data_IF_432698009409
#
_entry.id   IF_432698009409
#
_cell.length_a   1.000
_cell.length_b   1.000
_cell.length_c   1.000
_cell.angle_alpha   90.00
_cell.angle_beta   90.00
_cell.angle_gamma   90.00
#
_symmetry.space_group_name_H-M   'P 1'
#
loop_
_entity.id
_entity.type
_entity.pdbx_description
1 polymer ?
#
# COMPACT_ATOMS: atom_id res chain seq x y z
N UNK A 1 -11.12 21.97 10.48
CA UNK A 1 -11.37 20.96 10.40
C UNK A 1 -9.82 20.19 10.06
N UNK A 2 -9.47 18.65 11.02
CA UNK A 2 -8.44 18.30 10.00
C UNK A 2 -8.73 17.45 8.90
N UNK A 3 -8.05 17.40 7.70
CA UNK A 3 -8.18 17.04 6.91
C UNK A 3 -7.00 15.32 6.23
N UNK A 4 -7.66 14.36 6.40
CA UNK A 4 -7.37 13.24 5.80
C UNK A 4 -7.12 12.58 4.85
N UNK A 5 -5.64 12.91 4.11
CA UNK A 5 -6.31 12.25 2.60
C UNK A 5 -6.30 11.01 1.96
N UNK A 6 -7.08 10.56 1.44
CA UNK A 6 -7.72 8.90 1.47
C UNK A 6 -6.93 8.10 1.26
N UNK A 7 -5.86 8.98 -0.04
CA UNK A 7 -4.74 7.86 -0.82
C UNK A 7 -3.73 7.72 0.30
N UNK A 8 -3.07 8.77 1.74
CA UNK A 8 -2.14 8.60 2.32
C UNK A 8 -2.91 7.36 3.48
N UNK A 9 -4.23 7.30 3.84
CA UNK A 9 -4.82 6.33 4.93
C UNK A 9 -4.78 5.15 4.04
N UNK A 10 -4.94 4.86 2.43
CA UNK A 10 -4.61 3.51 2.09
C UNK A 10 -2.78 3.08 2.01
N UNK A 11 -2.15 4.05 1.66
CA UNK A 11 -0.84 3.70 1.90
C UNK A 11 -0.77 3.46 3.65
N UNK A 12 -1.28 3.96 4.71
CA UNK A 12 -0.92 3.72 6.16
C UNK A 12 -1.50 2.10 6.36
N UNK A 13 -2.61 1.84 5.76
CA UNK A 13 -3.14 0.59 6.22
C UNK A 13 -2.19 -0.67 5.57
N UNK A 14 -1.74 0.16 4.43
CA UNK A 14 -0.84 -1.42 3.25
C UNK A 14 0.72 -1.40 4.11
N UNK A 15 1.23 -0.16 4.97
CA UNK A 15 2.48 -0.41 6.21
C UNK A 15 2.04 -1.31 7.07
N UNK A 16 0.77 -1.33 7.62
CA UNK A 16 0.38 -2.07 8.76
C UNK A 16 0.01 -3.05 8.30
N UNK A 17 -0.50 -3.72 7.43
CA UNK A 17 -0.07 -4.75 7.17
C UNK A 17 0.88 -5.32 6.81
N UNK A 18 1.85 -4.02 6.00
CA UNK A 18 3.26 -5.15 6.11
C UNK A 18 3.88 -5.24 7.35
N UNK A 19 3.80 -5.10 8.20
CA UNK A 19 4.52 -4.91 9.57
C UNK A 19 3.60 -5.65 10.40
N UNK A 20 2.58 -6.63 9.98
CA UNK A 20 2.02 -7.65 10.63
C UNK A 20 0.83 -7.52 11.25
N UNK A 21 0.02 -6.14 11.08
CA UNK A 21 -1.42 -6.16 11.03
C UNK A 21 -2.28 -6.88 10.36
N UNK A 22 -3.32 -7.38 10.95
CA UNK A 22 -4.41 -8.24 10.20
C UNK A 22 -5.90 -7.34 10.65
N UNK A 23 -6.02 -6.68 11.19
CA UNK A 23 -6.67 -5.57 10.96
C UNK A 23 -6.92 -4.24 10.99
N UNK A 24 -8.32 -3.46 11.00
CA UNK A 24 -7.76 -2.02 10.21
C UNK A 24 -7.48 -1.13 11.58
N UNK A 25 -7.63 -1.81 12.40
CA UNK A 25 -7.36 -1.20 13.53
C UNK A 25 -5.62 -1.13 14.31
N UNK A 26 -5.05 -2.06 14.09
CA UNK A 26 -3.65 -2.26 13.46
C UNK A 26 -3.11 -0.61 12.98
N UNK A 27 -3.37 -0.26 12.23
CA UNK A 27 -3.08 1.21 11.90
C UNK A 27 -2.56 2.10 13.27
N UNK A 28 -2.66 1.79 14.58
CA UNK A 28 -2.60 2.63 15.87
C UNK A 28 -0.82 2.36 15.77
N UNK A 29 -0.26 1.42 15.38
CA UNK A 29 0.84 0.63 15.80
C UNK A 29 1.33 2.12 14.80
N UNK A 30 1.10 2.95 13.28
CA UNK A 30 1.92 3.91 12.82
C UNK A 30 1.33 5.10 13.81
N UNK A 31 0.18 5.03 14.58
CA UNK A 31 -0.14 6.48 15.08
C UNK A 31 1.24 6.58 16.01
N UNK A 32 1.69 6.05 16.97
CA UNK A 32 2.64 5.54 17.78
C UNK A 32 4.06 5.94 17.31
N UNK A 33 4.48 6.29 16.38
CA UNK A 33 5.60 6.55 15.72
C UNK A 33 5.22 7.94 14.88
N UNK A 34 4.88 9.30 15.45
CA UNK A 34 4.39 10.37 14.60
C UNK A 34 5.35 10.73 13.96
N UNK A 35 6.83 10.41 14.04
CA UNK A 35 8.17 11.16 13.42
C UNK A 35 8.18 10.64 12.28
N UNK A 36 8.02 9.39 11.88
CA UNK A 36 7.76 8.52 11.09
C UNK A 36 6.98 8.59 9.83
N UNK A 37 5.63 8.42 10.48
CA UNK A 37 4.21 8.52 9.74
C UNK A 37 3.50 9.65 9.22
N UNK A 38 3.96 10.92 10.01
CA UNK A 38 2.77 11.78 10.39
C UNK A 38 1.50 11.44 11.09
N UNK A 39 0.81 12.45 10.58
CA UNK A 39 -0.70 12.43 10.83
C UNK A 39 -1.56 11.04 10.85
N UNK A 40 -1.59 10.08 11.36
CA UNK A 40 -2.49 8.75 11.07
C UNK A 40 -4.20 8.60 11.17
N UNK A 41 -4.88 8.56 10.25
CA UNK A 41 -6.19 8.78 10.33
C UNK A 41 -7.28 7.69 11.71
N UNK A 42 -8.15 8.24 12.09
CA UNK A 42 -8.49 7.53 13.79
C UNK A 42 -9.04 6.62 12.83
N UNK A 43 -9.63 5.20 13.81
CA UNK A 43 -10.15 4.40 12.77
C UNK A 43 -11.68 4.63 12.88
N UNK A 44 -12.81 5.64 13.37
CA UNK A 44 -13.59 5.77 12.60
C UNK A 44 -13.68 6.31 10.93
N UNK A 45 -12.40 7.30 11.13
CA UNK A 45 -12.07 7.86 9.76
C UNK A 45 -11.57 6.49 8.80
N UNK A 46 -11.07 5.77 9.20
CA UNK A 46 -10.53 4.62 8.57
C UNK A 46 -11.64 3.67 8.02
N UNK A 47 -12.19 3.30 8.73
CA UNK A 47 -14.09 2.94 8.90
C UNK A 47 -14.45 3.20 7.86
N UNK A 48 -14.80 4.51 7.44
CA UNK A 48 -16.09 5.49 6.71
C UNK A 48 -15.41 5.41 5.23
N UNK A 49 -14.10 5.39 5.28
CA UNK A 49 -12.97 5.32 4.26
C UNK A 49 -13.65 4.30 3.33
N UNK A 50 -13.13 2.89 4.15
CA UNK A 50 -13.55 2.02 3.56
C UNK A 50 -14.88 1.60 3.15
N UNK A 51 -15.66 1.89 3.85
CA UNK A 51 -17.25 1.36 3.13
C UNK A 51 -17.10 2.36 2.57
N UNK A 52 -16.67 3.82 2.11
CA UNK A 52 -17.36 4.25 0.93
C UNK A 52 -16.17 3.59 -0.15
N UNK A 53 -15.42 2.89 -0.20
CA UNK A 53 -14.59 2.69 -1.11
C UNK A 53 -15.58 0.93 -1.38
N UNK A 54 -15.84 0.64 -0.40
CA UNK A 54 -16.52 -0.40 -0.41
C UNK A 54 -18.08 -0.83 -1.63
N UNK A 55 -17.96 0.74 -1.34
CA UNK A 55 -19.58 1.09 -2.11
C UNK A 55 -19.48 0.87 -4.02
N UNK A 56 -18.41 0.67 -4.55
CA UNK A 56 -17.44 0.39 -5.99
C UNK A 56 -16.30 -0.33 -5.47
N UNK A 57 -16.53 -1.84 -4.78
CA UNK A 57 -15.13 -2.64 -4.80
C UNK A 57 -14.56 -2.81 -6.19
N UNK A 58 -14.96 -2.98 -7.63
CA UNK A 58 -14.34 -3.08 -8.67
C UNK A 58 -13.68 -1.78 -9.22
N UNK A 59 -13.94 -0.66 -8.98
CA UNK A 59 -13.59 0.85 -9.04
C UNK A 59 -12.74 1.31 -8.02
N UNK A 60 -13.10 0.98 -7.18
CA UNK A 60 -11.45 1.27 -5.78
C UNK A 60 -10.24 0.24 -5.95
N UNK A 61 -10.59 -1.34 -6.05
CA UNK A 61 -9.13 -1.79 -6.62
C UNK A 61 -8.58 -1.28 -7.80
N UNK A 62 -9.15 -1.12 -8.97
CA UNK A 62 -8.97 -0.60 -10.10
C UNK A 62 -7.83 0.57 -9.70
N UNK A 63 -8.34 1.63 -9.27
CA UNK A 63 -7.47 2.83 -9.16
C UNK A 63 -7.03 2.47 -8.00
N UNK A 64 -6.50 1.96 -6.84
CA UNK A 64 -5.60 1.18 -5.92
C UNK A 64 -4.38 0.95 -6.91
N UNK A 65 -4.96 -0.03 -7.92
CA UNK A 65 -3.60 -1.19 -8.78
C UNK A 65 -3.40 0.05 -9.51
N UNK A 66 -3.77 0.70 -9.83
CA UNK A 66 -3.29 2.02 -10.99
C UNK A 66 -2.27 2.62 -10.38
N UNK A 67 -2.39 3.45 -8.59
CA UNK A 67 -1.73 3.91 -8.22
C UNK A 67 -0.38 3.58 -7.24
N UNK A 68 -0.80 1.99 -7.06
CA UNK A 68 0.13 1.05 -6.82
C UNK A 68 1.20 0.82 -7.99
N UNK A 69 1.31 0.28 -9.31
CA UNK A 69 1.75 0.07 -10.62
C UNK A 69 2.63 1.76 -10.57
N UNK A 70 1.85 2.80 -10.50
CA UNK A 70 2.95 3.79 -10.67
C UNK A 70 3.79 4.31 -9.55
N UNK A 71 3.22 3.94 -8.72
CA UNK A 71 3.92 4.18 -7.15
C UNK A 71 5.21 3.34 -7.52
N UNK A 72 5.43 2.20 -7.65
CA UNK A 72 6.06 0.63 -8.43
C UNK A 72 7.17 1.33 -9.47
N UNK A 73 6.24 1.89 -10.66
CA UNK A 73 7.49 2.78 -11.65
C UNK A 73 8.53 3.35 -11.03
N UNK A 74 8.09 4.04 -10.17
CA UNK A 74 9.01 5.63 -9.56
C UNK A 74 10.18 4.82 -8.77
N UNK A 75 9.63 4.29 -7.62
CA UNK A 75 10.43 3.45 -7.01
C UNK A 75 11.20 2.90 -7.83
N UNK A 76 11.42 1.71 -8.96
CA UNK A 76 12.38 0.88 -9.22
C UNK A 76 13.18 2.37 -10.34
N UNK A 77 12.34 3.36 -10.83
CA UNK A 77 13.57 4.77 -11.36
C UNK A 77 14.14 4.81 -10.43
N UNK A 78 14.01 5.00 -9.44
CA UNK A 78 14.78 5.59 -8.29
C UNK A 78 15.76 4.55 -7.97
N UNK A 79 15.56 3.31 -8.20
CA UNK A 79 16.58 1.89 -7.88
C UNK A 79 17.80 1.77 -9.16
N UNK A 80 17.22 2.32 -10.23
CA UNK A 80 18.61 1.90 -10.92
C UNK A 80 18.72 0.94 -11.38
N UNK A 81 20.12 0.72 -11.51
CA UNK A 81 20.76 -0.81 -11.63
C UNK A 81 20.52 -1.62 -10.88
N UNK A 82 19.55 -1.62 -9.42
CA UNK A 82 19.33 -2.00 -8.09
C UNK A 82 17.97 -2.37 -8.39
N UNK A 83 17.08 -1.78 -9.58
CA UNK A 83 16.35 -2.20 -9.54
C UNK A 83 15.61 -3.94 -9.86
N UNK A 84 14.62 -4.22 -9.88
CA UNK A 84 14.53 -5.94 -10.33
C UNK A 84 14.40 -5.91 -11.75
N UNK A 85 14.31 -4.74 -12.58
CA UNK A 85 13.89 -4.67 -14.14
C UNK A 85 14.58 -4.13 -14.36
N UNK A 86 15.92 -4.06 -14.01
CA UNK A 86 17.08 -3.05 -14.76
C UNK A 86 17.36 -4.04 -16.00
N UNK A 87 17.80 -5.52 -16.12
CA UNK A 87 18.12 -6.26 -16.85
C UNK A 87 17.03 -6.89 -17.54
N UNK A 88 15.58 -6.82 -17.35
CA UNK A 88 14.49 -7.58 -17.53
C UNK A 88 13.94 -7.79 -18.90
N UNK A 89 14.11 -8.71 -19.44
CA UNK A 89 13.63 -9.02 -20.74
C UNK A 89 12.68 -10.38 -21.35
N UNK A 90 12.50 -10.53 -22.23
CA UNK A 90 12.05 -11.97 -22.64
C UNK A 90 12.75 -12.80 -22.53
N UNK A 91 13.89 -12.95 -22.40
CA UNK A 91 14.39 -13.90 -22.77
C UNK A 91 15.34 -14.14 -20.78
N UNK A 92 15.34 -12.90 -20.97
CA UNK A 92 15.55 -12.92 -18.93
C UNK A 92 14.46 -12.49 -18.25
N UNK A 93 13.34 -12.70 -17.88
CA UNK A 93 12.03 -12.52 -17.49
C UNK A 93 12.43 -12.04 -15.81
N UNK A 94 11.63 -10.72 -15.36
CA UNK A 94 11.49 -11.08 -13.93
C UNK A 94 10.96 -11.93 -13.53
N UNK A 95 11.48 -12.77 -12.38
CA UNK A 95 11.01 -14.05 -11.34
C UNK A 95 10.28 -13.38 -10.04
N UNK A 96 9.48 -13.53 -10.23
CA UNK A 96 7.92 -12.95 -8.79
C UNK A 96 7.97 -14.47 -7.88
N UNK A 97 8.71 -14.94 -7.30
CA UNK A 97 8.62 -15.88 -5.85
C UNK A 97 7.04 -15.55 -5.35
N UNK A 98 6.42 -16.40 -5.20
CA UNK A 98 5.05 -16.27 -4.26
C UNK A 98 5.56 -17.42 -3.29
N UNK A 99 5.36 -16.93 -1.93
CA UNK A 99 5.79 -17.81 -0.82
C UNK A 99 4.02 -18.08 -0.83
N UNK A 100 4.17 -19.69 -1.15
CA UNK A 100 2.71 -20.08 -0.71
C UNK A 100 2.67 -21.75 0.18
N UNK A 101 2.63 -21.35 1.15
CA UNK A 101 2.56 -22.66 2.02
C UNK A 101 1.21 -23.17 2.04
N UNK A 102 1.00 -24.61 1.16
CA UNK A 102 0.02 -25.36 1.49
C UNK A 102 0.01 -25.86 2.69
N UNK A 103 -0.93 -25.97 3.66
CA UNK A 103 -1.13 -26.64 4.74
C UNK A 103 -2.39 -27.74 4.52
#
# INVERSE_FOLDING_TARGET
>A
LASHDPGKIIADLAVAVAIGGDCLADINQLRSAPTVFGSVASDPTVSRLISALAADAPAALTAINTARAAARATCWSHAGAAAPDHDASIAAPLIIDLDATLV
#
